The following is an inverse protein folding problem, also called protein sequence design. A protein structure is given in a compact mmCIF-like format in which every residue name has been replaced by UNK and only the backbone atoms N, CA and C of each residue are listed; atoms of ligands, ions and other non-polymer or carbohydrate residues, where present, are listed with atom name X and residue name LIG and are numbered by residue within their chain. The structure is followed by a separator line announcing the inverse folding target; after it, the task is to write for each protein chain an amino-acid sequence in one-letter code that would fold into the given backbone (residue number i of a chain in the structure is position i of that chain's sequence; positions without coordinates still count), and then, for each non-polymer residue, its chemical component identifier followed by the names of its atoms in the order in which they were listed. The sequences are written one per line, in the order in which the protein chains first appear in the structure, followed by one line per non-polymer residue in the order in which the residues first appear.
data_IF_922554033121
#
_entry.id   IF_922554033121
#
_cell.length_a   1.000
_cell.length_b   1.000
_cell.length_c   1.000
_cell.angle_alpha   90.00
_cell.angle_beta   90.00
_cell.angle_gamma   90.00
#
_symmetry.space_group_name_H-M   'P 1'
#
loop_
_entity.id
_entity.type
_entity.pdbx_description
1 polymer ?
#
# COMPACT_ATOMS: atom_id res chain seq x y z
N UNK A 1 17.83 50.15 -85.48
CA UNK A 1 18.97 49.37 -85.39
C UNK A 1 20.06 49.54 -84.04
N UNK A 2 19.30 48.79 -83.30
CA UNK A 2 20.82 48.40 -82.06
C UNK A 2 20.41 47.29 -81.14
N UNK A 3 22.13 46.69 -81.35
CA UNK A 3 22.29 45.26 -81.66
C UNK A 3 22.11 45.19 -80.43
N UNK A 4 21.47 43.97 -79.78
CA UNK A 4 22.09 43.45 -78.48
C UNK A 4 23.37 42.79 -77.53
N UNK A 5 23.74 43.41 -76.40
CA UNK A 5 24.80 42.71 -76.05
C UNK A 5 24.20 41.19 -75.40
N UNK A 6 24.41 40.02 -75.83
CA UNK A 6 24.01 38.85 -75.64
C UNK A 6 25.37 38.76 -74.62
N UNK A 7 25.52 38.91 -73.25
CA UNK A 7 26.88 38.48 -72.22
C UNK A 7 26.44 36.96 -72.39
N UNK A 8 27.29 35.64 -73.06
CA UNK A 8 26.95 34.91 -72.57
C UNK A 8 28.16 34.19 -71.76
N UNK A 9 27.77 34.04 -70.41
CA UNK A 9 27.90 33.41 -69.14
C UNK A 9 28.93 32.63 -69.82
N UNK A 10 30.44 32.50 -68.83
CA UNK A 10 31.40 31.54 -69.21
C UNK A 10 30.73 30.16 -68.91
N UNK A 11 31.01 28.73 -70.01
CA UNK A 11 30.81 27.84 -69.58
C UNK A 11 32.09 26.99 -68.91
N UNK A 12 32.94 27.64 -68.47
CA UNK A 12 34.09 27.09 -67.76
C UNK A 12 33.73 26.94 -65.72
N UNK A 13 33.71 25.51 -65.84
CA UNK A 13 32.87 25.14 -64.16
C UNK A 13 33.64 24.90 -62.97
N UNK A 14 34.79 25.52 -63.58
CA UNK A 14 36.27 25.53 -61.78
C UNK A 14 36.29 27.16 -61.37
N UNK A 15 36.10 28.44 -61.84
CA UNK A 15 36.14 29.00 -61.30
C UNK A 15 35.26 30.01 -60.03
N UNK A 16 35.36 29.49 -58.65
CA UNK A 16 34.72 29.48 -57.90
C UNK A 16 33.75 30.56 -56.99
N UNK A 17 34.00 31.61 -57.65
CA UNK A 17 33.52 33.14 -57.02
C UNK A 17 32.24 33.92 -57.91
N UNK A 18 32.05 33.58 -59.11
CA UNK A 18 30.82 34.81 -59.64
C UNK A 18 30.09 33.79 -60.60
N UNK A 19 29.36 32.59 -60.04
CA UNK A 19 28.14 31.90 -60.82
C UNK A 19 26.82 31.84 -60.22
N UNK A 20 25.94 31.96 -60.25
CA UNK A 20 24.64 31.78 -59.64
C UNK A 20 24.25 30.33 -60.42
N UNK A 21 23.10 29.65 -59.63
CA UNK A 21 22.93 28.32 -60.30
C UNK A 21 23.32 27.91 -62.07
N UNK A 22 23.49 27.00 -61.98
CA UNK A 22 24.12 26.10 -63.05
C UNK A 22 22.53 25.89 -63.81
N UNK A 23 21.90 26.66 -64.74
CA UNK A 23 20.93 26.34 -65.44
C UNK A 23 20.65 24.66 -66.21
N UNK A 24 19.28 24.16 -65.51
CA UNK A 24 19.32 23.30 -66.06
C UNK A 24 19.95 21.63 -64.93
N UNK A 25 20.67 22.11 -64.19
CA UNK A 25 21.02 21.39 -62.94
C UNK A 25 19.94 21.02 -62.18
N UNK A 26 19.60 19.79 -62.09
CA UNK A 26 18.79 19.19 -60.72
C UNK A 26 19.41 18.72 -59.42
N UNK A 27 19.38 18.49 -58.76
CA UNK A 27 19.70 17.70 -57.66
C UNK A 27 18.27 17.20 -56.97
N UNK A 28 18.51 16.11 -56.83
CA UNK A 28 17.28 15.26 -56.26
C UNK A 28 17.44 15.97 -54.58
N UNK A 29 16.43 15.63 -53.86
CA UNK A 29 16.04 15.90 -52.03
C UNK A 29 16.81 14.41 -51.12
N UNK A 30 17.58 14.92 -50.03
CA UNK A 30 18.11 13.80 -49.92
C UNK A 30 17.16 13.48 -48.95
N UNK A 31 16.46 11.96 -48.34
CA UNK A 31 15.49 11.63 -47.41
C UNK A 31 16.50 11.17 -46.05
N UNK A 32 15.47 11.80 -44.98
CA UNK A 32 15.76 11.38 -43.82
C UNK A 32 15.76 9.83 -43.63
N UNK A 33 16.32 8.82 -43.17
CA UNK A 33 16.11 7.74 -42.77
C UNK A 33 16.11 7.21 -41.28
N UNK A 34 17.33 7.48 -40.28
CA UNK A 34 17.32 7.36 -38.90
C UNK A 34 18.08 8.42 -38.34
N UNK A 35 17.55 8.68 -37.21
CA UNK A 35 16.15 8.31 -36.63
C UNK A 35 15.21 8.46 -37.65
N UNK A 36 14.07 7.71 -37.46
CA UNK A 36 12.73 7.88 -38.38
C UNK A 36 11.87 8.68 -37.68
N UNK A 37 11.19 9.38 -38.83
CA UNK A 37 9.79 10.62 -37.94
C UNK A 37 9.20 9.94 -36.95
N UNK A 38 9.42 10.61 -35.66
CA UNK A 38 8.64 10.14 -34.65
C UNK A 38 9.11 9.32 -34.19
N UNK A 39 10.54 8.75 -33.82
CA UNK A 39 11.10 8.16 -33.18
C UNK A 39 12.02 8.11 -31.58
N UNK A 40 11.86 7.72 -30.93
CA UNK A 40 12.35 7.46 -29.68
C UNK A 40 13.71 6.74 -29.89
N UNK A 41 14.79 7.75 -29.01
CA UNK A 41 16.27 7.53 -29.35
C UNK A 41 16.63 7.50 -27.71
N UNK A 42 17.43 6.34 -27.35
CA UNK A 42 17.62 6.49 -26.17
C UNK A 42 19.19 7.46 -26.02
N UNK A 43 19.25 7.95 -25.01
CA UNK A 43 20.65 8.94 -24.58
C UNK A 43 21.69 8.41 -24.14
N UNK A 44 21.79 7.53 -24.60
CA UNK A 44 23.20 6.30 -23.99
C UNK A 44 24.32 6.12 -24.75
N UNK A 45 24.86 7.06 -26.44
CA UNK A 45 25.26 6.86 -27.17
C UNK A 45 25.38 8.42 -28.10
N UNK A 46 26.12 8.80 -28.59
CA UNK A 46 26.11 9.65 -29.66
C UNK A 46 24.92 9.52 -30.47
N UNK A 47 23.94 10.41 -30.61
CA UNK A 47 22.71 10.80 -32.05
C UNK A 47 23.70 10.88 -33.30
N UNK A 48 23.19 9.41 -34.12
CA UNK A 48 23.72 9.24 -35.50
C UNK A 48 22.49 9.75 -36.65
N UNK A 49 22.71 10.86 -36.93
CA UNK A 49 21.66 10.82 -38.32
C UNK A 49 22.26 9.85 -39.81
N UNK A 50 21.14 9.31 -40.10
CA UNK A 50 21.34 8.87 -41.61
C UNK A 50 20.71 9.19 -42.44
N UNK A 51 20.52 9.32 -43.75
CA UNK A 51 19.58 9.56 -44.58
C UNK A 51 20.74 9.22 -46.28
N UNK A 52 19.48 8.92 -47.25
CA UNK A 52 19.87 9.00 -48.24
C UNK A 52 20.38 9.75 -49.33
N UNK A 53 21.26 9.06 -50.22
CA UNK A 53 21.97 10.01 -50.87
C UNK A 53 21.24 10.47 -52.07
N UNK A 54 21.99 12.04 -52.25
CA UNK A 54 20.69 12.82 -53.48
C UNK A 54 21.61 12.29 -54.79
N UNK A 55 21.26 12.10 -56.03
CA UNK A 55 21.53 12.11 -57.52
C UNK A 55 21.12 13.27 -58.09
N UNK A 56 22.26 13.96 -58.89
CA UNK A 56 22.23 14.88 -59.81
C UNK A 56 22.43 14.63 -61.41
N UNK A 57 22.35 15.36 -62.24
CA UNK A 57 22.46 15.27 -63.28
C UNK A 57 23.48 16.58 -64.04
N UNK A 58 24.39 17.28 -63.21
CA UNK A 58 25.40 17.82 -62.86
C UNK A 58 26.41 17.16 -62.56
N UNK A 59 27.74 17.17 -63.24
CA UNK A 59 29.15 17.27 -63.70
C UNK A 59 29.45 17.40 -62.27
N UNK A 60 29.28 18.37 -61.02
CA UNK A 60 29.95 18.39 -60.04
C UNK A 60 29.74 17.48 -58.78
N UNK A 61 30.64 17.43 -57.86
CA UNK A 61 30.62 15.93 -56.93
C UNK A 61 29.33 17.27 -55.64
N UNK A 62 28.53 16.25 -55.30
CA UNK A 62 28.00 16.52 -54.32
C UNK A 62 28.05 16.35 -52.83
N UNK A 63 27.52 17.21 -51.71
CA UNK A 63 27.87 17.48 -50.62
C UNK A 63 26.91 17.66 -49.91
N UNK A 64 26.91 17.51 -48.39
CA UNK A 64 25.41 17.89 -47.50
C UNK A 64 25.57 19.12 -46.54
N UNK A 65 24.49 19.79 -46.32
CA UNK A 65 24.49 20.04 -45.19
C UNK A 65 22.87 19.15 -44.16
N UNK A 66 23.93 19.16 -42.79
CA UNK A 66 22.35 18.22 -41.83
C UNK A 66 22.64 19.40 -40.73
N UNK A 67 21.38 19.94 -40.85
CA UNK A 67 20.20 21.10 -39.48
C UNK A 67 19.76 20.09 -38.50
N UNK A 68 20.29 20.04 -37.64
CA UNK A 68 19.31 19.95 -36.40
C UNK A 68 19.09 20.71 -35.38
N UNK A 69 17.78 21.14 -35.00
CA UNK A 69 17.20 22.42 -34.17
C UNK A 69 16.58 21.58 -33.01
N UNK A 70 16.34 22.21 -31.66
CA UNK A 70 15.07 22.66 -30.86
C UNK A 70 13.55 22.46 -31.42
N UNK A 71 13.57 23.15 -32.21
CA UNK A 71 12.13 23.72 -32.96
C UNK A 71 11.94 22.95 -34.40
N UNK A 72 10.25 23.16 -34.94
CA UNK A 72 10.22 22.59 -36.20
C UNK A 72 10.56 23.37 -37.58
N UNK A 73 10.48 25.49 -36.37
CA UNK A 73 11.15 26.29 -37.87
C UNK A 73 12.52 26.09 -38.08
N UNK A 74 13.51 25.25 -37.35
CA UNK A 74 14.93 25.31 -37.25
C UNK A 74 15.17 27.09 -36.78
N UNK A 75 14.30 27.60 -36.36
CA UNK A 75 14.78 29.01 -35.56
C UNK A 75 16.34 28.98 -34.75
N UNK A 76 15.82 28.04 -33.67
CA UNK A 76 17.19 27.63 -32.60
C UNK A 76 17.50 26.52 -33.19
N UNK A 77 18.89 26.66 -34.52
CA UNK A 77 19.83 25.54 -34.68
C UNK A 77 20.84 25.00 -33.74
N UNK A 78 20.82 23.75 -33.47
CA UNK A 78 21.55 23.35 -32.13
C UNK A 78 23.17 22.27 -32.50
N UNK A 79 22.43 21.84 -34.16
CA UNK A 79 23.99 21.48 -34.26
C UNK A 79 23.65 21.70 -36.09
N UNK A 80 24.71 22.11 -37.50
CA UNK A 80 24.73 22.36 -38.30
C UNK A 80 26.17 22.12 -38.70
N UNK A 81 26.26 20.50 -39.67
CA UNK A 81 27.14 19.40 -40.26
C UNK A 81 27.66 20.49 -41.90
N UNK A 82 28.30 21.17 -42.53
CA UNK A 82 28.16 21.38 -43.49
C UNK A 82 29.43 20.48 -43.87
N UNK A 83 29.10 20.48 -45.74
CA UNK A 83 29.97 20.03 -46.37
C UNK A 83 30.53 18.44 -45.72
N UNK A 84 29.24 17.81 -45.75
CA UNK A 84 29.25 16.19 -45.38
C UNK A 84 29.40 15.51 -46.88
N UNK A 85 30.59 14.68 -46.75
CA UNK A 85 30.73 14.14 -48.56
C UNK A 85 30.09 12.78 -48.81
N UNK A 86 29.18 12.29 -49.38
CA UNK A 86 28.34 11.36 -49.84
C UNK A 86 29.57 9.90 -49.66
N UNK A 87 29.07 9.07 -48.81
CA UNK A 87 29.67 7.68 -48.36
C UNK A 87 29.49 6.87 -49.07
N UNK A 88 30.56 6.01 -49.49
CA UNK A 88 29.74 4.86 -50.51
C UNK A 88 28.84 3.96 -50.43
N UNK A 89 27.79 3.84 -51.11
CA UNK A 89 26.87 3.40 -51.32
C UNK A 89 25.21 4.29 -51.23
N UNK A 90 24.21 3.90 -51.22
CA UNK A 90 23.20 4.26 -50.82
C UNK A 90 22.55 5.49 -49.92
N UNK A 91 23.01 5.50 -48.77
CA UNK A 91 23.15 6.38 -47.48
C UNK A 91 24.59 7.19 -47.19
N UNK A 92 24.51 8.13 -46.48
CA UNK A 92 25.33 8.75 -45.90
C UNK A 92 25.03 8.92 -44.25
N UNK A 93 26.15 9.26 -43.18
CA UNK A 93 25.40 9.20 -41.62
C UNK A 93 26.65 10.43 -41.54
N UNK A 94 25.95 10.67 -39.76
CA UNK A 94 26.59 11.67 -39.31
C UNK A 94 26.74 11.51 -37.82
N UNK A 95 27.71 12.07 -37.24
CA UNK A 95 27.44 11.85 -35.69
C UNK A 95 26.93 13.25 -35.60
N UNK A 96 26.24 13.36 -34.12
CA UNK A 96 25.77 14.77 -33.51
C UNK A 96 27.06 14.94 -32.74
N UNK A 97 27.66 15.80 -33.01
CA UNK A 97 28.63 16.38 -31.92
C UNK A 97 27.92 17.22 -31.18
N UNK A 98 26.77 17.95 -30.77
CA UNK A 98 26.55 18.37 -29.70
C UNK A 98 26.08 17.60 -28.26
N UNK A 99 25.85 18.72 -27.37
CA UNK A 99 25.06 18.29 -25.98
C UNK A 99 23.85 18.06 -26.51
N UNK A 100 23.02 17.43 -26.37
CA UNK A 100 21.59 17.68 -26.44
C UNK A 100 21.13 16.94 -24.98
N UNK A 101 20.34 18.12 -24.56
CA UNK A 101 19.45 17.49 -23.19
C UNK A 101 18.28 16.78 -23.36
N UNK A 102 18.25 15.68 -22.57
CA UNK A 102 17.52 14.40 -22.69
C UNK A 102 15.84 14.70 -22.15
N UNK A 103 14.95 13.94 -22.70
CA UNK A 103 13.62 13.80 -22.16
C UNK A 103 13.33 15.29 -23.44
N UNK A 104 13.81 15.54 -24.33
CA UNK A 104 13.12 16.97 -25.53
C UNK A 104 13.02 16.18 -27.20
N UNK A 105 12.38 16.96 -27.88
CA UNK A 105 12.10 16.89 -29.34
C UNK A 105 12.73 17.27 -29.91
N UNK A 106 13.72 16.86 -30.84
CA UNK A 106 14.79 16.82 -31.68
C UNK A 106 13.90 17.18 -33.02
N UNK A 107 14.30 18.38 -34.55
CA UNK A 107 13.90 18.34 -35.65
C UNK A 107 15.58 18.12 -36.36
N UNK A 108 15.46 17.20 -37.48
CA UNK A 108 16.82 17.50 -38.38
C UNK A 108 16.19 17.51 -39.84
N UNK A 109 17.61 17.62 -40.18
CA UNK A 109 16.46 18.09 -42.13
C UNK A 109 18.41 18.14 -42.76
N UNK A 110 18.32 17.48 -43.99
CA UNK A 110 19.31 17.60 -44.92
C UNK A 110 19.09 18.25 -46.35
N UNK A 111 20.30 18.61 -46.90
CA UNK A 111 20.04 19.18 -48.19
C UNK A 111 20.95 18.83 -49.15
N UNK A 112 21.24 18.48 -50.12
CA UNK A 112 22.53 18.20 -50.98
C UNK A 112 22.70 19.90 -51.68
N UNK A 113 24.35 19.59 -51.87
CA UNK A 113 24.93 21.39 -52.71
C UNK A 113 26.18 20.55 -53.46
N UNK A 114 26.39 21.26 -54.81
CA UNK A 114 27.65 21.08 -55.52
C UNK A 114 28.66 22.21 -55.52
N UNK A 115 28.09 23.09 -55.04
CA UNK A 115 29.09 24.46 -54.85
C UNK A 115 28.02 25.25 -55.63
N UNK A 116 27.26 25.28 -56.35
CA UNK A 116 26.93 25.93 -57.14
C UNK A 116 24.74 25.65 -57.48
N UNK A 117 24.47 24.72 -57.14
CA UNK A 117 23.24 24.69 -57.36
C UNK A 117 23.26 23.95 -55.72
N UNK A 118 22.03 23.81 -55.33
CA UNK A 118 21.18 23.26 -54.07
C UNK A 118 19.69 22.55 -54.05
N UNK A 119 19.59 21.37 -53.67
CA UNK A 119 18.37 21.01 -53.69
C UNK A 119 17.44 21.43 -52.20
N UNK A 120 16.36 21.63 -52.17
CA UNK A 120 15.64 21.83 -51.32
C UNK A 120 15.83 20.99 -50.22
N UNK A 121 16.10 21.97 -49.31
CA UNK A 121 16.10 20.73 -47.57
C UNK A 121 14.82 19.80 -47.79
N UNK A 122 15.21 18.53 -47.21
CA UNK A 122 13.94 17.50 -46.74
C UNK A 122 12.88 18.01 -45.90
N UNK A 123 11.98 17.40 -46.23
CA UNK A 123 10.44 17.11 -45.20
C UNK A 123 11.55 17.04 -43.73
N UNK A 124 11.42 17.44 -42.57
CA UNK A 124 11.91 17.89 -41.12
C UNK A 124 11.05 16.46 -40.62
N UNK A 125 12.52 15.60 -40.33
CA UNK A 125 11.71 14.37 -39.70
C UNK A 125 12.56 15.57 -37.86
N UNK A 126 12.09 14.09 -37.13
CA UNK A 126 11.89 14.46 -36.10
C UNK A 126 11.49 13.52 -34.81
N UNK A 127 12.88 13.64 -33.46
CA UNK A 127 12.57 12.29 -32.71
C UNK A 127 13.03 13.08 -31.31
N UNK A 128 12.48 11.86 -30.39
CA UNK A 128 12.26 12.07 -28.87
C UNK A 128 13.53 11.54 -28.34
N UNK A 129 14.43 12.40 -27.89
CA UNK A 129 15.61 12.02 -26.75
C UNK A 129 15.50 11.41 -25.94
N UNK A 130 15.28 10.02 -25.50
CA UNK A 130 14.93 9.58 -24.22
C UNK A 130 15.87 9.33 -23.34
N UNK A 131 15.57 8.88 -21.78
CA UNK A 131 16.47 8.34 -21.00
C UNK A 131 15.75 6.64 -20.86
N UNK A 132 16.60 5.51 -20.24
CA UNK A 132 16.32 4.05 -20.36
C UNK A 132 15.39 4.37 -19.15
N UNK A 133 14.53 3.74 -19.03
CA UNK A 133 13.32 3.25 -18.01
C UNK A 133 14.29 3.11 -16.69
N UNK A 134 14.20 3.85 -15.51
CA UNK A 134 14.83 3.09 -14.57
C UNK A 134 14.22 2.91 -13.28
N UNK A 135 14.03 1.88 -12.71
CA UNK A 135 12.85 2.17 -11.27
C UNK A 135 13.93 1.66 -10.22
N UNK A 136 13.76 2.31 -9.28
CA UNK A 136 14.86 2.36 -8.23
C UNK A 136 14.08 1.49 -6.77
N UNK A 137 15.04 0.54 -6.05
CA UNK A 137 14.24 0.42 -5.03
C UNK A 137 13.36 1.19 -3.97
N UNK A 138 11.97 0.75 -3.68
CA UNK A 138 11.00 1.10 -2.79
C UNK A 138 12.02 1.19 -1.23
N UNK A 139 11.68 1.92 0.14
CA UNK A 139 12.30 1.32 0.95
C UNK A 139 11.07 1.63 2.33
N UNK A 140 10.50 0.14 2.34
CA UNK A 140 10.04 -0.56 3.30
C UNK A 140 9.72 0.64 4.78
N UNK A 141 8.48 1.24 5.42
CA UNK A 141 8.09 1.75 6.49
C UNK A 141 8.00 1.52 7.31
N UNK A 142 6.40 0.81 6.90
CA UNK A 142 5.46 -0.07 8.75
C UNK A 142 5.13 -0.98 7.37
N UNK A 143 4.47 -2.30 8.26
CA UNK A 143 5.51 -2.85 9.73
C UNK A 143 6.70 -2.79 9.44
N UNK A 144 7.39 -2.48 10.36
CA UNK A 144 8.74 -3.03 10.61
C UNK A 144 9.90 -3.26 12.20
N UNK A 145 10.45 -3.38 11.91
CA UNK A 145 11.47 -3.97 13.14
C UNK A 145 11.00 -4.88 14.32
N UNK A 146 9.78 -6.28 13.37
CA UNK A 146 9.13 -7.47 14.26
C UNK A 146 8.46 -6.75 14.75
N UNK A 147 8.05 -5.27 14.81
CA UNK A 147 6.29 -5.06 15.54
C UNK A 147 5.33 -6.14 15.92
N UNK A 148 5.18 -5.99 16.48
CA UNK A 148 3.33 -6.84 16.45
C UNK A 148 2.60 -5.84 16.36
N UNK A 149 1.79 -6.17 15.09
CA UNK A 149 0.76 -5.07 14.25
C UNK A 149 -0.80 -5.57 15.01
N UNK A 150 -1.37 -4.49 14.79
CA UNK A 150 -2.40 -4.32 15.77
C UNK A 150 -3.88 -5.40 14.77
N UNK A 151 -3.83 -5.69 14.15
CA UNK A 151 -4.60 -6.90 12.87
C UNK A 151 -3.45 -7.68 12.25
N UNK A 152 -4.47 -8.97 11.83
CA UNK A 152 -3.73 -10.02 10.69
C UNK A 152 -3.97 -9.26 9.19
N UNK A 153 -4.34 -8.39 8.88
CA UNK A 153 -4.58 -7.53 7.95
C UNK A 153 -3.69 -6.19 7.74
N UNK A 154 -2.37 -6.44 8.10
CA UNK A 154 -1.80 -5.33 8.29
C UNK A 154 -1.26 -4.53 7.24
N UNK A 155 -1.28 -2.87 6.77
CA UNK A 155 -0.73 -2.37 6.02
C UNK A 155 0.40 -2.09 6.25
N UNK A 156 1.28 -2.59 4.68
CA UNK A 156 2.44 -2.40 4.02
C UNK A 156 2.33 -1.34 3.50
N UNK A 157 3.47 -0.02 4.19
CA UNK A 157 3.72 1.31 3.48
C UNK A 157 5.21 1.38 3.40
N UNK A 158 5.55 1.75 1.91
CA UNK A 158 6.83 2.00 1.64
C UNK A 158 7.31 3.49 1.06
N UNK A 159 8.42 3.95 1.12
CA UNK A 159 8.54 5.17 0.38
C UNK A 159 9.55 4.81 -0.86
N UNK A 160 8.53 5.55 -2.22
CA UNK A 160 8.73 5.51 -3.37
C UNK A 160 10.21 5.44 -3.75
N UNK A 161 10.75 4.37 -4.61
CA UNK A 161 11.83 4.44 -4.76
C UNK A 161 12.15 5.59 -5.91
N UNK A 162 13.18 5.98 -6.76
CA UNK A 162 13.29 6.80 -8.20
C UNK A 162 12.32 6.24 -9.02
N UNK A 163 11.87 6.70 -9.72
CA UNK A 163 11.70 6.67 -11.34
C UNK A 163 12.65 7.59 -12.80
N UNK A 164 13.07 7.04 -13.28
CA UNK A 164 13.33 7.69 -14.61
C UNK A 164 12.94 7.15 -16.00
N UNK A 165 13.11 8.51 -16.86
CA UNK A 165 12.16 8.18 -17.74
C UNK A 165 10.91 7.94 -18.34
N UNK A 166 10.59 7.62 -19.24
CA UNK A 166 9.01 7.69 -19.86
C UNK A 166 8.69 6.01 -19.32
N UNK A 167 8.62 5.98 -17.99
CA UNK A 167 8.16 4.67 -17.52
C UNK A 167 6.52 4.11 -17.32
N UNK A 168 5.80 5.13 -18.25
CA UNK A 168 5.08 4.93 -17.80
C UNK A 168 4.00 4.44 -16.56
N UNK A 169 3.05 3.75 -16.13
CA UNK A 169 2.25 3.63 -15.11
C UNK A 169 3.25 2.44 -13.66
N UNK A 170 3.84 2.34 -13.08
CA UNK A 170 4.66 1.89 -12.10
C UNK A 170 3.78 1.66 -10.90
N UNK A 171 3.89 -0.02 -10.76
CA UNK A 171 3.29 -0.73 -9.62
C UNK A 171 4.54 -0.92 -8.82
N UNK A 172 4.56 -1.32 -7.57
CA UNK A 172 4.95 -1.82 -6.27
C UNK A 172 4.28 -3.70 -6.49
N UNK A 173 5.67 -4.59 -6.09
CA UNK A 173 4.91 -5.62 -5.78
C UNK A 173 5.58 -6.11 -4.64
N UNK A 174 4.61 -6.19 -3.53
CA UNK A 174 4.83 -6.46 -2.18
C UNK A 174 4.71 -7.77 -2.16
N UNK A 175 6.15 -8.70 -1.56
CA UNK A 175 6.22 -9.95 -0.97
C UNK A 175 6.04 -10.21 0.54
N UNK A 176 5.21 -11.00 0.68
CA UNK A 176 5.33 -11.47 2.31
C UNK A 176 5.45 -13.09 2.52
N UNK A 177 6.95 -13.41 3.36
CA UNK A 177 7.36 -14.46 3.57
C UNK A 177 7.65 -14.81 5.03
N UNK A 178 7.21 -16.35 5.06
CA UNK A 178 7.42 -16.99 6.73
C UNK A 178 9.25 -16.90 6.77
N UNK A 179 9.25 -16.50 6.29
CA UNK A 179 11.49 -16.50 6.31
C UNK A 179 11.98 -15.53 6.03
N UNK A 180 13.28 -15.64 6.56
CA UNK A 180 14.18 -14.12 5.71
C UNK A 180 14.87 -14.20 4.42
N UNK A 181 14.92 -15.37 3.89
CA UNK A 181 15.44 -15.84 2.71
C UNK A 181 14.16 -15.91 1.53
N UNK A 182 12.88 -15.42 1.92
CA UNK A 182 11.95 -15.54 0.47
C UNK A 182 11.68 -16.86 -0.31
N UNK A 183 11.83 -17.56 0.72
CA UNK A 183 11.48 -19.24 0.07
C UNK A 183 10.55 -19.92 0.55
N UNK A 184 9.40 -19.52 1.33
CA UNK A 184 8.68 -19.73 1.65
C UNK A 184 7.31 -18.36 1.87
N UNK A 185 7.07 -18.09 1.05
CA UNK A 185 6.17 -16.97 0.51
C UNK A 185 4.22 -16.88 0.90
N UNK A 186 4.05 -16.54 1.79
CA UNK A 186 3.08 -16.17 2.17
C UNK A 186 1.62 -15.31 1.75
N UNK A 187 2.11 -14.41 0.89
CA UNK A 187 1.58 -13.76 0.20
C UNK A 187 2.39 -12.62 -0.83
N UNK A 188 1.23 -12.73 -1.88
CA UNK A 188 2.28 -11.17 -2.79
C UNK A 188 1.11 -10.06 -2.94
N UNK A 189 1.09 -8.72 -3.56
CA UNK A 189 0.02 -7.75 -3.19
C UNK A 189 0.83 -6.86 -4.55
N UNK A 190 -0.16 -6.40 -4.94
CA UNK A 190 -0.18 -5.17 -6.14
C UNK A 190 -0.34 -3.86 -5.42
N UNK A 191 0.24 -2.62 -5.87
CA UNK A 191 -0.52 -1.01 -5.70
C UNK A 191 0.33 -0.67 -6.72
N UNK A 192 -0.95 0.22 -7.32
CA UNK A 192 -0.20 1.51 -8.10
C UNK A 192 0.87 2.78 -7.72
N UNK A 193 1.71 2.79 -7.92
CA UNK A 193 2.99 3.62 -7.39
C UNK A 193 1.66 5.20 -7.42
N UNK A 194 2.03 5.67 -5.67
CA UNK A 194 1.16 7.01 -5.64
C UNK A 194 2.11 8.01 -5.57
N UNK A 195 1.63 9.46 -6.48
CA UNK A 195 2.41 10.23 -6.21
C UNK A 195 2.89 10.72 -4.96
N UNK A 196 2.14 10.41 -3.91
CA UNK A 196 2.26 11.04 -2.58
C UNK A 196 3.58 10.76 -1.82
N UNK A 197 4.54 10.47 -2.26
CA UNK A 197 6.32 9.81 -2.00
C UNK A 197 5.85 8.49 -1.17
N UNK A 198 4.88 8.19 -0.56
CA UNK A 198 4.70 6.74 -0.36
C UNK A 198 3.68 5.87 -1.06
N UNK A 199 3.48 4.87 -1.04
CA UNK A 199 2.87 3.74 -1.50
C UNK A 199 2.39 2.58 -0.29
N UNK A 200 1.15 2.54 -0.27
CA UNK A 200 0.55 1.37 0.49
C UNK A 200 -0.37 -0.13 -0.11
N UNK A 201 0.20 -0.92 0.20
CA UNK A 201 -0.90 -2.07 -0.03
C UNK A 201 -1.88 -2.83 1.00
N UNK A 202 -2.80 -3.38 1.78
CA UNK A 202 -3.04 -4.18 3.06
C UNK A 202 -2.90 -5.65 2.12
N UNK A 203 -2.26 -6.23 3.44
CA UNK A 203 -1.80 -7.68 3.70
C UNK A 203 -3.09 -8.46 3.44
N UNK A 204 -3.28 -9.57 2.93
CA UNK A 204 -4.67 -10.45 3.49
C UNK A 204 -3.76 -11.10 4.89
N UNK A 205 -5.46 -11.65 5.33
CA UNK A 205 -5.78 -12.28 6.62
C UNK A 205 -4.53 -12.99 6.22
N UNK A 206 -3.52 -13.08 7.55
CA UNK A 206 -1.76 -13.88 7.81
C UNK A 206 -2.32 -15.06 8.76
N UNK A 207 -2.01 -16.10 9.36
CA UNK A 207 -1.68 -16.52 10.49
C UNK A 207 -1.36 -15.81 11.45
N UNK A 208 -1.99 -15.95 12.55
CA UNK A 208 -1.92 -15.32 14.13
C UNK A 208 -0.51 -15.84 14.47
N UNK A 209 -0.36 -14.41 15.11
CA UNK A 209 0.94 -15.15 16.59
C UNK A 209 2.15 -14.91 15.90
N UNK A 210 2.31 -14.95 14.22
CA UNK A 210 3.43 -15.60 13.13
C UNK A 210 4.00 -14.24 12.82
N UNK A 211 5.77 -14.36 13.05
CA UNK A 211 6.33 -13.26 12.58
C UNK A 211 6.54 -13.63 11.06
N UNK A 212 6.61 -12.45 10.13
CA UNK A 212 6.87 -12.17 8.98
C UNK A 212 8.05 -11.72 8.29
N UNK A 213 8.57 -11.76 7.72
CA UNK A 213 9.14 -10.70 6.29
C UNK A 213 8.49 -10.35 5.35
N UNK A 214 8.79 -8.91 4.99
CA UNK A 214 8.16 -8.12 3.43
C UNK A 214 9.40 -7.63 3.33
N UNK A 215 9.26 -7.39 1.86
CA UNK A 215 10.10 -6.37 1.14
C UNK A 215 9.25 -6.12 -0.54
N UNK A 216 10.08 -4.99 -1.42
CA UNK A 216 8.93 -4.64 -2.17
C UNK A 216 9.82 -4.34 -3.26
N UNK A 217 9.19 -4.19 -4.27
CA UNK A 217 9.79 -3.81 -5.84
C UNK A 217 9.37 -3.48 -6.77
N UNK A 218 9.46 -2.25 -7.57
CA UNK A 218 8.67 -2.09 -9.21
C UNK A 218 8.93 -2.52 -9.90
N UNK A 219 7.66 -2.20 -10.68
CA UNK A 219 7.58 -2.40 -11.84
C UNK A 219 6.89 -1.56 -13.34
N UNK A 220 6.91 -1.72 -14.63
CA UNK A 220 5.98 -1.40 -15.24
C UNK A 220 5.57 -2.27 -16.41
N UNK A 221 5.39 -3.34 -15.95
CA UNK A 221 5.43 -4.49 -16.47
C UNK A 221 6.40 -5.46 -17.64
N UNK A 222 7.13 -4.06 -17.82
CA UNK A 222 8.84 -4.80 -18.70
C UNK A 222 9.86 -4.59 -18.08
N UNK A 223 9.68 -3.47 -17.56
CA UNK A 223 11.62 -3.32 -15.98
C UNK A 223 11.11 -3.56 -14.96
N UNK A 224 11.51 -4.32 -14.46
CA UNK A 224 12.08 -4.59 -12.81
C UNK A 224 12.60 -4.33 -12.27
N UNK A 225 12.17 -3.23 -10.77
CA UNK A 225 13.83 -2.37 -10.04
C UNK A 225 14.01 -3.39 -9.18
N UNK A 226 15.17 -2.68 -8.42
CA UNK A 226 16.15 -4.29 -7.70
C UNK A 226 15.26 -3.96 -6.45
N UNK A 227 14.72 -5.39 -5.62
CA UNK A 227 14.19 -5.40 -4.22
C UNK A 227 15.17 -4.65 -3.53
N UNK A 228 13.71 -4.19 -2.87
CA UNK A 228 13.91 -3.21 -1.43
C UNK A 228 14.96 -4.65 0.04
N UNK A 229 15.37 -3.46 0.77
CA UNK A 229 15.43 -4.03 1.78
C UNK A 229 14.37 -4.79 2.88
N UNK A 230 14.31 -5.74 3.30
CA UNK A 230 13.48 -6.53 4.11
C UNK A 230 12.92 -6.21 5.56
N UNK A 231 11.93 -5.78 5.88
CA UNK A 231 11.42 -5.52 6.79
C UNK A 231 10.65 -6.57 7.55
N UNK A 232 10.56 -6.80 9.15
CA UNK A 232 9.47 -7.57 9.94
C UNK A 232 8.68 -7.45 10.35
N UNK A 233 7.19 -8.30 10.64
CA UNK A 233 6.67 -7.96 12.03
C UNK A 233 5.99 -9.22 11.92
N UNK A 234 5.31 -8.89 13.68
CA UNK A 234 4.56 -10.20 13.87
C UNK A 234 3.32 -9.73 13.60
N UNK A 235 1.96 -10.60 13.77
CA UNK A 235 0.59 -10.48 13.42
C UNK A 235 0.52 -10.88 14.93
N UNK A 236 -0.93 -9.97 15.53
CA UNK A 236 -1.38 -10.36 17.21
C UNK A 236 -1.32 -11.75 16.89
N UNK A 237 -1.88 -12.36 18.40
CA UNK A 237 -2.02 -13.41 18.77
C UNK A 237 -3.75 -13.57 18.21
N UNK A 238 -4.06 -14.59 17.92
CA UNK A 238 -5.69 -14.72 17.84
C UNK A 238 -5.89 -14.05 18.64
N UNK A 239 -7.12 -13.39 19.29
CA UNK A 239 -8.09 -13.21 20.24
C UNK A 239 -7.98 -14.67 20.29
N UNK A 240 -7.58 -14.84 21.91
CA UNK A 240 -8.17 -15.47 22.75
C UNK A 240 -9.38 -15.69 22.64
N UNK A 241 -9.78 -16.80 22.01
CA UNK A 241 -11.75 -17.03 22.97
C UNK A 241 -11.77 -16.02 23.82
N UNK A 242 -12.19 -14.73 23.98
CA UNK A 242 -12.47 -14.21 24.73
C UNK A 242 -13.56 -15.34 25.35
N UNK A 243 -13.89 -15.68 26.83
CA UNK A 243 -14.92 -17.08 26.85
C UNK A 243 -16.10 -16.65 26.36
N UNK A 244 -15.86 -17.85 25.16
CA UNK A 244 -17.42 -17.49 24.42
C UNK A 244 -18.96 -16.84 25.82
N UNK A 245 -19.76 -16.71 24.79
CA UNK A 245 -20.99 -17.76 25.22
C UNK A 245 -20.66 -19.19 25.40
N UNK A 246 -20.47 -19.47 26.61
CA UNK A 246 -20.03 -20.93 26.93
C UNK A 246 -20.61 -21.79 26.32
N UNK A 247 -20.68 -23.27 25.93
CA UNK A 247 -21.65 -24.02 25.90
C UNK A 247 -22.95 -23.69 26.60
N UNK A 248 -23.89 -23.43 25.56
CA UNK A 248 -24.92 -22.94 26.76
C UNK A 248 -25.55 -24.24 27.54
N UNK A 249 -25.56 -23.94 29.02
CA UNK A 249 -26.01 -24.74 29.95
C UNK A 249 -26.65 -25.27 29.29
N UNK A 250 -26.28 -27.06 29.83
CA UNK A 250 -27.33 -28.55 29.40
C UNK A 250 -28.46 -28.39 30.15
N UNK A 251 -29.58 -28.53 29.74
CA UNK A 251 -31.18 -27.62 29.97
C UNK A 251 -31.12 -27.14 31.12
N UNK A 252 -30.99 -25.90 31.62
CA UNK A 252 -31.25 -25.46 32.63
C UNK A 252 -32.65 -25.86 32.89
N UNK A 253 -33.28 -26.02 34.22
CA UNK A 253 -35.04 -26.07 34.03
C UNK A 253 -35.56 -24.83 34.18
N UNK A 254 -36.40 -24.58 33.20
CA UNK A 254 -36.99 -23.40 32.73
C UNK A 254 -37.24 -21.97 34.03
N UNK A 255 -36.54 -21.17 34.16
CA UNK A 255 -36.06 -20.10 35.35
C UNK A 255 -37.29 -19.68 35.56
N UNK A 256 -38.74 -19.69 35.00
CA UNK A 256 -39.70 -18.69 35.51
C UNK A 256 -40.10 -19.61 37.13
N UNK A 257 -40.09 -18.45 38.14
CA UNK A 257 -40.48 -18.79 39.10
C UNK A 257 -39.31 -19.78 40.28
N UNK A 258 -37.77 -19.29 40.20
CA UNK A 258 -37.33 -19.96 41.11
C UNK A 258 -37.29 -18.46 42.81
N UNK A 259 -37.85 -19.57 43.42
CA UNK A 259 -38.36 -19.22 44.98
C UNK A 259 -36.97 -19.42 45.81
N UNK A 260 -36.62 -18.70 47.15
CA UNK A 260 -35.75 -19.09 48.33
C UNK A 260 -35.82 -20.32 48.44
N UNK A 261 -37.12 -21.20 48.38
CA UNK A 261 -36.56 -22.85 49.02
C UNK A 261 -36.32 -23.17 47.42
N UNK A 262 -35.94 -23.32 46.41
CA UNK A 262 -36.10 -24.27 45.16
C UNK A 262 -34.32 -23.31 44.74
N UNK A 263 -34.20 -22.17 45.31
CA UNK A 263 -32.73 -21.59 44.76
C UNK A 263 -31.29 -22.78 45.35
N UNK A 264 -31.50 -23.51 45.89
CA UNK A 264 -30.06 -24.65 46.45
C UNK A 264 -30.36 -25.20 45.11
N UNK A 265 -31.48 -26.18 44.88
CA UNK A 265 -31.49 -26.76 43.56
C UNK A 265 -30.98 -26.57 42.22
N UNK A 266 -31.54 -25.12 42.48
CA UNK A 266 -31.05 -24.09 40.93
C UNK A 266 -30.33 -23.92 41.00
N UNK A 267 -28.96 -23.54 41.95
CA UNK A 267 -27.46 -23.18 41.81
C UNK A 267 -26.40 -24.22 42.01
N UNK A 268 -27.26 -25.86 42.10
CA UNK A 268 -26.34 -27.33 42.08
C UNK A 268 -26.71 -27.53 40.90
N UNK A 269 -27.47 -27.07 39.77
CA UNK A 269 -27.83 -27.55 38.50
C UNK A 269 -26.72 -26.56 37.86
N UNK A 270 -27.11 -25.33 37.94
CA UNK A 270 -26.59 -24.25 37.43
C UNK A 270 -24.75 -24.30 37.26
N UNK A 271 -24.65 -24.91 38.34
CA UNK A 271 -23.12 -24.78 38.78
C UNK A 271 -22.64 -26.25 37.92
N UNK A 272 -22.96 -27.19 37.47
CA UNK A 272 -22.84 -28.18 36.80
C UNK A 272 -22.49 -28.02 35.35
N UNK A 273 -20.82 -27.79 34.64
CA UNK A 273 -20.19 -27.36 34.04
C UNK A 273 -19.44 -26.10 33.99
N UNK A 274 -20.19 -25.24 34.46
CA UNK A 274 -20.46 -23.76 34.57
C UNK A 274 -18.91 -23.20 34.35
N UNK A 275 -17.88 -22.46 33.80
CA UNK A 275 -16.63 -21.81 34.12
C UNK A 275 -16.48 -21.36 35.05
N UNK A 276 -17.30 -20.07 35.18
CA UNK A 276 -16.98 -19.41 36.34
C UNK A 276 -17.38 -20.30 37.91
N UNK A 277 -18.09 -21.10 37.98
CA UNK A 277 -17.89 -21.90 39.35
C UNK A 277 -16.60 -22.50 39.51
N UNK A 278 -15.95 -23.32 38.17
CA UNK A 278 -14.96 -24.17 38.41
C UNK A 278 -13.79 -23.08 38.33
N UNK A 279 -13.62 -21.71 38.03
CA UNK A 279 -13.01 -20.86 38.40
C UNK A 279 -12.81 -20.05 39.82
N UNK A 280 -14.30 -20.27 39.99
CA UNK A 280 -14.16 -19.86 41.61
C UNK A 280 -13.83 -20.82 42.85
N UNK A 281 -13.60 -21.82 42.47
CA UNK A 281 -13.52 -23.40 43.25
C UNK A 281 -11.53 -23.14 43.15
N UNK A 282 -11.56 -22.70 41.87
CA UNK A 282 -9.83 -22.39 41.51
C UNK A 282 -9.15 -21.37 43.00
N UNK A 283 -10.28 -20.42 43.44
CA UNK A 283 -9.65 -19.42 44.26
C UNK A 283 -9.74 -17.94 43.40
N UNK A 284 -10.64 -17.71 42.51
CA UNK A 284 -10.65 -16.35 41.76
C UNK A 284 -11.92 -16.11 42.47
N UNK A 285 -11.81 -14.74 43.56
CA UNK A 285 -12.80 -14.11 43.61
C UNK A 285 -14.21 -13.56 42.84
N UNK A 286 -13.20 -12.79 41.83
CA UNK A 286 -13.99 -12.18 40.51
C UNK A 286 -14.69 -13.41 40.06
N UNK A 287 -15.01 -14.69 39.34
CA UNK A 287 -15.25 -15.51 39.31
C UNK A 287 -16.28 -15.82 40.21
N UNK A 288 -15.92 -16.17 41.18
CA UNK A 288 -17.03 -16.57 42.20
C UNK A 288 -18.01 -15.57 41.80
N UNK A 289 -18.15 -14.01 41.97
CA UNK A 289 -19.15 -13.05 41.52
C UNK A 289 -19.60 -12.95 39.99
N UNK A 290 -19.20 -13.55 39.17
CA UNK A 290 -19.41 -13.53 37.90
C UNK A 290 -20.62 -14.63 37.98
N UNK A 291 -20.33 -15.33 38.78
CA UNK A 291 -20.96 -17.16 38.87
C UNK A 291 -22.49 -16.60 39.79
N UNK A 292 -22.48 -15.75 40.94
CA UNK A 292 -23.67 -15.20 41.06
C UNK A 292 -24.38 -14.65 40.42
N UNK A 293 -23.67 -13.11 39.51
CA UNK A 293 -24.69 -12.66 38.54
C UNK A 293 -25.19 -13.08 37.87
N UNK A 294 -24.45 -14.08 37.41
CA UNK A 294 -24.76 -14.98 36.14
C UNK A 294 -26.72 -15.67 36.78
N UNK A 295 -26.11 -16.49 37.48
CA UNK A 295 -27.60 -17.09 38.83
C UNK A 295 -28.61 -16.06 38.62
N UNK A 296 -28.47 -14.21 38.99
CA UNK A 296 -29.29 -13.61 39.68
C UNK A 296 -29.55 -13.13 38.24
N UNK A 297 -29.23 -13.03 37.00
CA UNK A 297 -29.41 -12.49 35.84
C UNK A 297 -30.33 -14.08 35.34
N UNK A 298 -30.10 -14.86 35.19
CA UNK A 298 -31.24 -16.11 34.70
C UNK A 298 -32.30 -16.58 35.20
N UNK A 299 -32.47 -16.14 36.53
CA UNK A 299 -33.56 -16.35 37.25
C UNK A 299 -34.79 -14.92 37.46
N UNK A 300 -34.02 -13.71 37.11
CA UNK A 300 -34.16 -12.48 36.94
C UNK A 300 -34.12 -11.51 35.59
N UNK A 301 -34.11 -11.87 34.54
CA UNK A 301 -33.57 -11.26 33.34
C UNK A 301 -34.27 -9.68 33.04
N UNK A 302 -35.43 -9.66 33.33
CA UNK A 302 -36.44 -8.62 33.04
C UNK A 302 -36.11 -7.18 34.30
N UNK A 303 -35.73 -8.29 35.58
CA UNK A 303 -35.16 -7.27 36.98
C UNK A 303 -36.62 -6.84 37.36
N UNK A 304 -37.42 -7.66 37.84
CA UNK A 304 -38.33 -7.29 38.25
C UNK A 304 -38.15 -7.21 40.04
N UNK A 305 -38.46 -6.49 40.57
CA UNK A 305 -38.12 -5.16 42.29
C UNK A 305 -38.14 -6.76 43.21
N UNK A 306 -39.28 -7.57 42.78
CA UNK A 306 -40.16 -8.66 43.53
C UNK A 306 -39.05 -9.57 43.41
N UNK A 307 -38.04 -9.83 42.46
CA UNK A 307 -37.49 -10.99 42.14
C UNK A 307 -35.69 -11.31 42.64
N UNK A 308 -34.99 -11.80 42.07
CA UNK A 308 -33.60 -12.18 42.41
C UNK A 308 -32.91 -11.06 42.32
N UNK A 309 -31.99 -10.37 42.64
CA UNK A 309 -30.73 -9.78 42.42
C UNK A 309 -29.36 -10.06 43.19
N UNK A 310 -28.57 -8.71 43.34
CA UNK A 310 -27.67 -8.72 43.68
C UNK A 310 -27.12 -7.65 44.96
N UNK A 311 -26.55 -8.23 46.45
CA UNK A 311 -26.61 -6.96 47.05
C UNK A 311 -25.34 -6.04 46.54
N UNK A 312 -25.54 -4.89 47.11
CA UNK A 312 -25.21 -3.56 46.34
C UNK A 312 -24.54 -3.27 47.85
N UNK A 313 -22.82 -3.01 47.76
CA UNK A 313 -21.83 -2.49 49.03
C UNK A 313 -21.49 -1.11 48.80
N UNK A 314 -21.35 -0.88 49.96
CA UNK A 314 -21.19 0.34 50.75
C UNK A 314 -19.57 0.71 50.09
N UNK A 315 -19.12 2.17 49.85
CA UNK A 315 -17.72 2.79 49.82
C UNK A 315 -17.10 1.56 50.90
N UNK A 316 -15.59 1.11 50.91
CA UNK A 316 -15.18 0.98 51.94
C UNK A 316 -15.32 -0.72 52.51
N UNK A 317 -16.21 -1.36 51.86
CA UNK A 317 -16.46 -2.87 51.70
C UNK A 317 -16.06 -3.79 50.64
N UNK A 318 -15.40 -5.10 51.27
CA UNK A 318 -14.87 -5.55 49.88
C UNK A 318 -15.90 -5.89 49.28
N UNK A 319 -16.14 -5.25 47.67
CA UNK A 319 -17.29 -5.85 46.48
C UNK A 319 -16.13 -6.20 45.15
N UNK A 320 -16.97 -6.88 44.74
CA UNK A 320 -16.88 -7.21 42.91
C UNK A 320 -17.88 -6.37 42.26
N UNK A 321 -16.79 -6.07 41.37
CA UNK A 321 -17.73 -5.96 39.58
C UNK A 321 -17.31 -6.87 38.61
N UNK A 322 -17.79 -6.64 37.57
CA UNK A 322 -17.38 -8.15 36.53
C UNK A 322 -16.03 -8.35 35.95
N UNK A 323 -15.09 -7.08 36.15
CA UNK A 323 -13.45 -6.75 35.92
C UNK A 323 -12.89 -7.24 37.29
N UNK A 324 -13.37 -7.38 38.55
CA UNK A 324 -12.54 -7.44 39.39
C UNK A 324 -12.83 -7.21 40.58
N UNK A 325 -12.48 -7.80 41.74
CA UNK A 325 -12.70 -7.34 43.23
C UNK A 325 -11.88 -6.99 44.19
N UNK A 326 -12.08 -5.98 45.04
CA UNK A 326 -11.53 -5.48 45.86
C UNK A 326 -12.01 -4.58 47.03
N UNK A 327 -11.16 -3.33 47.61
CA UNK A 327 -11.76 -1.91 48.02
C UNK A 327 -12.32 -0.94 47.18
N UNK A 328 -13.07 -1.02 46.40
CA UNK A 328 -13.76 -0.16 45.54
C UNK A 328 -14.42 1.02 46.12
N UNK A 329 -14.95 2.17 44.99
CA UNK A 329 -15.57 3.49 45.81
C UNK A 329 -16.91 3.09 45.71
N UNK A 330 -17.29 1.91 46.30
CA UNK A 330 -18.97 2.26 46.29
C UNK A 330 -20.13 1.59 45.65
N UNK A 331 -19.59 1.11 44.07
CA UNK A 331 -19.96 1.14 43.06
C UNK A 331 -20.44 -0.64 42.79
N UNK A 332 -19.41 -1.89 43.76
CA UNK A 332 -19.73 -3.25 43.40
C UNK A 332 -20.56 -3.93 43.79
N UNK A 333 -20.33 -5.12 44.39
CA UNK A 333 -21.55 -6.14 44.93
C UNK A 333 -21.01 -6.74 45.57
N UNK A 334 -21.85 -7.64 46.69
CA UNK A 334 -21.65 -9.17 47.57
C UNK A 334 -20.59 -10.06 45.98
N UNK A 335 -19.41 -10.80 46.75
CA UNK A 335 -18.54 -11.45 45.68
C UNK A 335 -19.71 -13.25 45.71
N UNK A 336 -20.61 -13.64 46.55
CA UNK A 336 -21.01 -14.64 47.01
C UNK A 336 -22.27 -14.68 47.54
N UNK A 337 -23.02 -12.93 47.18
CA UNK A 337 -24.36 -12.70 48.06
C UNK A 337 -25.84 -13.07 46.76
N UNK A 338 -26.59 -13.31 47.19
CA UNK A 338 -27.70 -13.00 46.40
C UNK A 338 -29.13 -12.42 47.18
N UNK A 339 -30.09 -11.64 46.36
CA UNK A 339 -31.06 -10.97 47.32
C UNK A 339 -32.40 -11.09 46.97
N UNK A 340 -33.59 -11.51 47.44
CA UNK A 340 -34.65 -11.73 47.38
C UNK A 340 -35.77 -10.32 47.60
N UNK A 341 -36.38 -9.87 46.28
CA UNK A 341 -37.48 -8.77 46.94
C UNK A 341 -36.42 -7.07 47.30
N UNK A 342 -37.27 -6.19 46.79
CA UNK A 342 -36.60 -4.88 47.29
C UNK A 342 -37.51 -4.13 48.37
N UNK A 343 -38.66 -4.58 48.71
CA UNK A 343 -39.31 -4.01 50.12
C UNK A 343 -39.02 -4.60 51.16
N UNK A 344 -38.22 -5.71 51.10
CA UNK A 344 -38.34 -7.17 52.13
C UNK A 344 -37.02 -7.76 51.72
N UNK A 345 -36.03 -7.13 51.66
CA UNK A 345 -34.69 -7.55 51.31
C UNK A 345 -34.11 -9.00 52.10
N UNK A 346 -34.13 -9.87 51.40
CA UNK A 346 -33.93 -11.17 52.13
C UNK A 346 -32.36 -11.76 51.37
N UNK A 347 -31.78 -11.69 52.13
CA UNK A 347 -30.26 -11.56 51.57
C UNK A 347 -29.32 -13.36 52.29
N UNK A 348 -29.02 -13.84 51.07
CA UNK A 348 -28.38 -15.05 51.00
C UNK A 348 -26.86 -15.00 50.63
N UNK A 349 -25.91 -15.94 51.67
CA UNK A 349 -24.81 -16.22 51.21
C UNK A 349 -25.00 -17.46 50.77
N UNK A 350 -24.44 -17.26 49.53
CA UNK A 350 -24.82 -18.83 48.07
C UNK A 350 -23.50 -19.34 48.11
N UNK A 351 -22.22 -18.74 48.70
CA UNK A 351 -20.73 -19.95 48.85
C UNK A 351 -20.49 -19.49 49.75
N UNK A 352 -19.69 -20.62 50.30
CA UNK A 352 -18.96 -20.88 50.84
C UNK A 352 -17.72 -20.50 50.97
N UNK A 353 -16.72 -19.60 51.43
CA UNK A 353 -15.26 -19.62 50.90
C UNK A 353 -15.11 -19.23 49.67
N UNK A 354 -16.07 -18.23 49.11
CA UNK A 354 -15.44 -17.38 48.03
C UNK A 354 -14.36 -16.89 47.62
N UNK A 355 -13.50 -16.70 46.86
CA UNK A 355 -12.60 -16.60 46.55
C UNK A 355 -11.37 -17.57 47.23
N UNK A 356 -11.86 -18.10 47.71
CA UNK A 356 -10.91 -19.69 48.55
C UNK A 356 -10.41 -20.73 47.73
N UNK A 357 -9.56 -21.42 47.54
CA UNK A 357 -9.31 -22.95 47.27
C UNK A 357 -10.47 -23.43 47.35
N UNK A 358 -11.31 -24.36 46.71
CA UNK A 358 -12.10 -25.50 47.54
C UNK A 358 -13.59 -24.79 48.00
N UNK A 359 -13.71 -23.70 47.29
CA UNK A 359 -15.26 -23.09 47.54
C UNK A 359 -16.43 -23.79 47.01
N UNK A 360 -17.72 -23.91 47.84
CA UNK A 360 -18.67 -24.91 47.90
C UNK A 360 -20.04 -23.47 47.78
N UNK A 361 -20.55 -24.59 47.51
CA UNK A 361 -22.04 -23.59 47.28
C UNK A 361 -22.98 -23.91 48.60
N UNK A 362 -23.20 -22.66 49.21
CA UNK A 362 -23.75 -22.19 50.43
C UNK A 362 -24.86 -22.20 50.37
N UNK A 363 -26.41 -22.17 51.36
CA UNK A 363 -27.25 -21.56 50.90
C UNK A 363 -28.35 -20.60 52.09
N UNK A 364 -27.72 -19.90 53.11
CA UNK A 364 -27.75 -19.46 54.37
C UNK A 364 -28.15 -18.36 54.07
N UNK A 365 -29.35 -17.66 54.99
CA UNK A 365 -30.18 -16.64 55.16
C UNK A 365 -29.20 -15.65 56.14
N UNK A 366 -28.58 -14.67 55.74
CA UNK A 366 -28.10 -13.29 56.44
C UNK A 366 -29.22 -12.49 56.77
N UNK A 367 -29.41 -12.26 58.45
CA UNK A 367 -29.91 -11.18 58.83
C UNK A 367 -29.63 -9.68 58.07
N UNK A 368 -30.75 -9.22 57.57
CA UNK A 368 -30.40 -7.47 56.74
C UNK A 368 -30.13 -6.58 57.81
N UNK A 369 -30.58 -6.90 59.24
CA UNK A 369 -30.10 -6.23 60.50
C UNK A 369 -28.08 -6.02 60.63
N UNK A 370 -27.76 -6.76 59.80
CA UNK A 370 -26.49 -6.57 59.92
C UNK A 370 -25.61 -6.10 58.98
N UNK A 371 -26.01 -4.86 58.14
CA UNK A 371 -25.66 -4.35 56.82
C UNK A 371 -26.86 -3.41 56.44
N UNK A 372 -26.84 -2.45 57.70
CA UNK A 372 -27.54 -1.11 57.55
C UNK A 372 -26.89 -0.50 55.80
N UNK A 373 -27.85 -0.31 54.72
CA UNK A 373 -27.37 0.46 53.35
C UNK A 373 -27.04 0.11 52.49
N UNK A 374 -26.58 -1.54 52.57
CA UNK A 374 -26.63 -2.16 51.46
C UNK A 374 -28.25 -2.66 50.17
N UNK A 375 -27.98 -2.52 49.50
CA UNK A 375 -29.76 -2.56 48.98
C UNK A 375 -28.80 -3.78 48.42
N UNK A 376 -30.65 -4.29 47.68
CA UNK A 376 -31.34 -4.73 46.06
C UNK A 376 -30.79 -4.15 44.96
N UNK A 377 -30.34 -4.92 43.97
CA UNK A 377 -29.95 -4.58 42.76
C UNK A 377 -29.76 -5.55 41.48
N UNK A 378 -29.67 -4.70 40.18
CA UNK A 378 -29.63 -5.29 39.23
C UNK A 378 -28.86 -5.01 37.75
N UNK A 379 -27.88 -4.59 38.32
CA UNK A 379 -26.80 -3.72 37.67
C UNK A 379 -26.60 -4.18 36.26
N UNK A 380 -27.39 -4.84 35.36
CA UNK A 380 -27.36 -5.28 34.05
C UNK A 380 -29.01 -4.46 33.44
N UNK A 381 -29.78 -3.14 34.58
CA UNK A 381 -30.03 -2.60 34.35
C UNK A 381 -30.20 -1.05 34.45
#
# INVERSE_FOLDING_TARGET
MAGGCEAQKSENPLSPNVAGPIAGVSISVPAPVTPANGAEVLNSAPVRLTFANSSSNGVRPLWYVVELSGDSNFSSRIFTHGRVLPAEGPQTSVIVEATLNAEATYFWRVRANDGANASEFSAAAHFDLVVPVSLGPPLPVSPAGGETTASRTPTLTLNNGTVTGRAGTVEYRFEIATNQAFTAMAATRAAVRSSGGTTSAQAPELPANTLFYWRAWATNGTVHGPVSPSQSFRTPAAPTPGPGPGPAPGPAPPASNVTPETMPSYLAAFSQGNPEWAACQAGSGTACFRFVWDVAQSVNPTCNASGWGLLSKNPGEWQCTRSGCGGLGGQGFGEDILTYGSSSVRIWDVIVGAGAQGASLGFSEISSTRRPGNNWACPWR
#
